data_IF_748364252497
#
_entry.id   IF_748364252497
#
_cell.length_a   1.000
_cell.length_b   1.000
_cell.length_c   1.000
_cell.angle_alpha   90.00
_cell.angle_beta   90.00
_cell.angle_gamma   90.00
#
_symmetry.space_group_name_H-M   'P 1'
#
loop_
_entity.id
_entity.type
_entity.pdbx_description
1 polymer ?
#
# COMPACT_ATOMS: atom_id res chain seq x y z
N UNK A 1 10.86 8.22 -17.96
CA UNK A 1 10.78 7.19 -17.65
C UNK A 1 9.15 7.39 -16.18
N UNK A 2 8.24 6.31 -16.25
CA UNK A 2 6.65 6.70 -15.61
C UNK A 2 7.66 6.21 -14.20
N UNK A 3 7.10 6.92 -13.21
CA UNK A 3 7.30 6.10 -11.58
C UNK A 3 6.67 5.73 -11.12
N UNK A 4 6.81 5.29 -10.15
CA UNK A 4 6.26 4.08 -9.45
C UNK A 4 5.72 4.48 -7.91
N UNK A 5 4.93 4.83 -7.74
CA UNK A 5 4.20 4.63 -6.40
C UNK A 5 3.18 3.53 -5.78
N UNK A 6 4.10 2.82 -4.81
CA UNK A 6 3.14 2.00 -3.87
C UNK A 6 2.28 2.35 -2.82
N UNK A 7 1.01 2.30 -2.86
CA UNK A 7 -0.18 2.76 -1.65
C UNK A 7 -0.32 1.47 -0.87
N UNK A 8 -0.19 1.16 -0.16
CA UNK A 8 -0.73 -0.09 0.69
C UNK A 8 -1.69 0.92 2.11
N UNK A 9 -2.27 0.14 2.09
CA UNK A 9 -4.00 -0.09 2.40
C UNK A 9 -4.48 -0.94 3.61
N UNK A 10 -4.95 -0.80 4.72
CA UNK A 10 -6.09 -1.79 5.46
C UNK A 10 -7.22 -2.11 5.02
N UNK A 11 -7.73 -1.25 4.36
CA UNK A 11 -9.15 -2.07 3.40
C UNK A 11 -9.58 -0.69 2.74
N UNK A 12 -11.01 -0.64 1.94
CA UNK A 12 -11.65 0.16 1.10
C UNK A 12 -11.97 1.39 1.57
N UNK A 13 -11.00 2.32 1.74
CA UNK A 13 -11.08 3.65 2.52
C UNK A 13 -11.86 4.43 1.50
N UNK A 14 -12.99 5.21 1.82
CA UNK A 14 -13.62 5.87 0.94
C UNK A 14 -12.95 7.93 0.42
N UNK A 15 -11.73 7.13 0.65
CA UNK A 15 -10.80 8.12 -0.51
C UNK A 15 -9.80 8.02 -1.39
N UNK A 16 -9.63 6.31 -1.28
CA UNK A 16 -8.73 5.71 -2.78
C UNK A 16 -8.72 6.66 -4.08
N UNK A 17 -9.92 6.94 -4.38
CA UNK A 17 -10.53 8.03 -6.04
C UNK A 17 -9.52 8.93 -5.62
N UNK A 18 -9.64 9.95 -4.44
CA UNK A 18 -9.07 11.28 -4.71
C UNK A 18 -7.38 10.87 -5.09
N UNK A 19 -6.88 10.04 -4.37
CA UNK A 19 -5.62 9.38 -4.23
C UNK A 19 -4.96 8.87 -5.52
N UNK A 20 -5.80 8.46 -5.98
CA UNK A 20 -5.84 7.67 -7.98
C UNK A 20 -5.78 8.81 -8.47
N UNK A 21 -6.28 9.56 -8.43
CA UNK A 21 -6.81 11.31 -9.70
C UNK A 21 -5.60 11.90 -9.26
N UNK A 22 -5.25 12.18 -8.15
CA UNK A 22 -4.21 13.24 -7.82
C UNK A 22 -2.81 12.40 -8.72
N UNK A 23 -2.51 11.48 -8.39
CA UNK A 23 -0.79 10.23 -8.87
C UNK A 23 -1.42 10.54 -9.97
N UNK A 24 -2.26 10.04 -10.59
CA UNK A 24 -2.45 10.00 -12.23
C UNK A 24 -2.23 11.26 -12.82
N UNK A 25 -2.63 12.24 -12.36
CA UNK A 25 -2.53 13.78 -13.31
C UNK A 25 -1.18 14.27 -13.39
N UNK A 26 0.19 13.53 -12.46
CA UNK A 26 1.57 13.62 -12.63
C UNK A 26 2.55 12.52 -13.13
N UNK A 27 2.05 11.77 -13.88
CA UNK A 27 2.28 10.79 -14.97
C UNK A 27 2.86 9.31 -14.07
N UNK A 28 2.33 9.81 -12.78
CA UNK A 28 2.70 8.08 -11.50
C UNK A 28 1.78 7.33 -12.33
N UNK A 29 2.83 5.74 -12.48
CA UNK A 29 1.89 4.77 -12.45
C UNK A 29 1.42 4.05 -11.00
N UNK A 30 0.46 3.53 -10.66
CA UNK A 30 0.00 3.68 -9.02
C UNK A 30 -0.31 1.97 -8.92
N UNK A 31 0.01 1.41 -8.20
CA UNK A 31 0.13 0.04 -7.49
C UNK A 31 -0.96 -0.15 -5.69
N UNK A 32 -1.81 -0.31 -6.16
CA UNK A 32 -2.58 -0.40 -4.36
C UNK A 32 -2.39 -1.59 -4.15
N UNK A 33 -1.91 -1.98 -2.71
CA UNK A 33 -1.93 -3.44 -2.06
C UNK A 33 -3.06 -2.98 -0.68
N UNK A 34 -3.94 -3.95 -0.54
CA UNK A 34 -5.00 -4.38 0.61
C UNK A 34 -4.85 -5.04 1.35
N UNK A 35 -4.56 -4.67 2.40
CA UNK A 35 -3.44 -5.99 2.87
C UNK A 35 -4.83 -6.87 3.74
N UNK A 36 -6.65 -6.01 3.62
CA UNK A 36 -7.96 -7.27 4.35
C UNK A 36 -8.10 -8.36 3.28
N UNK A 37 -7.57 -8.03 2.08
CA UNK A 37 -7.81 -8.43 0.97
C UNK A 37 -6.31 -9.57 1.09
N UNK A 38 -5.33 -9.28 1.99
CA UNK A 38 -4.49 -10.84 1.96
C UNK A 38 -3.38 -10.06 0.73
N UNK A 39 -3.63 -9.58 -0.13
CA UNK A 39 -2.43 -8.99 -0.99
C UNK A 39 -1.08 -9.22 -0.36
N UNK A 40 -0.15 -9.37 -0.86
CA UNK A 40 1.25 -9.39 -0.65
C UNK A 40 1.88 -8.40 -0.27
N UNK A 41 2.38 -7.98 0.27
CA UNK A 41 3.88 -6.66 0.39
C UNK A 41 4.62 -7.04 -0.57
N UNK A 42 5.10 -6.04 -1.29
CA UNK A 42 6.45 -5.90 -2.35
C UNK A 42 7.42 -6.74 -1.31
N UNK A 43 8.46 -7.99 -2.41
CA UNK A 43 9.55 -8.05 -1.48
C UNK A 43 10.56 -7.37 -1.36
N UNK A 44 10.74 -6.65 -2.30
CA UNK A 44 11.87 -5.65 -2.50
C UNK A 44 11.33 -4.34 -2.28
N UNK A 45 11.95 -3.23 -2.35
CA UNK A 45 11.76 -1.47 -2.93
C UNK A 45 12.24 -1.21 -3.98
N UNK A 46 12.95 -2.11 -5.06
CA UNK A 46 14.24 -1.90 -6.08
C UNK A 46 12.69 -1.61 -6.90
N UNK A 47 12.82 -0.18 -7.87
CA UNK A 47 12.03 0.38 -8.74
C UNK A 47 10.72 0.42 -7.97
N UNK A 48 10.84 0.83 -6.73
CA UNK A 48 9.72 1.83 -6.65
C UNK A 48 10.20 3.33 -5.77
N UNK A 49 9.64 4.18 -6.59
CA UNK A 49 10.11 5.43 -6.65
C UNK A 49 9.52 6.13 -5.63
N UNK A 50 8.00 5.54 -5.16
CA UNK A 50 7.60 6.23 -3.58
C UNK A 50 6.47 5.14 -2.88
N UNK A 51 6.84 5.29 -1.90
CA UNK A 51 5.40 4.53 -0.74
C UNK A 51 4.76 4.88 -0.22
N UNK A 52 3.51 4.91 0.19
CA UNK A 52 2.38 5.84 1.05
C UNK A 52 1.77 4.48 1.64
N UNK A 53 1.91 4.66 3.32
CA UNK A 53 0.63 3.80 3.86
C UNK A 53 -0.32 4.64 4.59
N UNK A 54 -1.27 4.27 4.05
CA UNK A 54 -2.88 4.95 4.67
C UNK A 54 -2.88 4.71 5.93
N UNK A 55 -3.40 5.35 6.94
CA UNK A 55 -3.73 4.99 8.21
C UNK A 55 -5.15 4.20 7.71
N UNK A 56 -5.69 3.45 8.35
CA UNK A 56 -7.03 2.86 9.34
C UNK A 56 -7.05 3.33 10.78
N UNK A 57 -7.69 2.62 11.15
CA UNK A 57 -8.02 2.79 12.87
C UNK A 57 -7.04 1.25 13.44
N UNK A 58 -6.05 1.28 13.16
CA UNK A 58 -4.96 0.29 13.14
C UNK A 58 -4.24 0.56 14.23
N UNK A 59 -4.57 -0.29 15.59
CA UNK A 59 -3.75 -0.08 16.80
C UNK A 59 -2.17 -0.83 16.49
N UNK A 60 -1.43 0.19 16.27
CA UNK A 60 -0.16 -0.46 15.91
C UNK A 60 0.49 -1.13 17.07
N UNK A 61 0.31 -1.60 18.10
CA UNK A 61 0.78 -2.05 19.54
C UNK A 61 -0.62 -3.55 19.39
N UNK A 62 -1.20 -3.38 18.27
CA UNK A 62 -2.30 -4.78 18.16
C UNK A 62 -1.55 -5.69 17.68
N UNK A 63 -0.24 -6.14 17.75
CA UNK A 63 -0.10 -7.36 16.27
C UNK A 63 -0.81 -8.69 16.30
N UNK A 64 -0.75 -8.58 17.87
CA UNK A 64 -1.61 -10.14 18.04
C UNK A 64 -3.13 -10.31 17.21
N UNK A 65 -4.04 -9.12 17.24
CA UNK A 65 -5.22 -9.36 16.23
C UNK A 65 -5.22 -8.79 15.37
N UNK A 66 -4.26 -8.29 14.52
CA UNK A 66 -4.29 -7.57 13.21
C UNK A 66 -2.47 -8.44 12.60
N UNK A 67 -2.19 -9.65 12.80
CA UNK A 67 -0.24 -9.37 12.55
C UNK A 67 -0.24 -8.66 10.73
N UNK A 68 0.66 -8.30 10.46
CA UNK A 68 0.89 -7.91 9.36
C UNK A 68 2.11 -9.14 8.96
N UNK A 69 1.42 -9.80 8.05
CA UNK A 69 1.91 -10.98 7.16
C UNK A 69 3.05 -10.38 6.39
N UNK A 70 4.56 -11.04 6.81
CA UNK A 70 6.31 -10.37 6.12
C UNK A 70 5.82 -11.96 5.41
N UNK A 71 5.83 -11.58 4.60
CA UNK A 71 6.43 -12.60 2.77
C UNK A 71 8.08 -12.79 3.00
N UNK A 72 8.52 -13.93 3.34
CA UNK A 72 10.19 -14.50 3.02
C UNK A 72 10.00 -15.50 2.58
N UNK A 73 10.79 -15.31 1.18
CA UNK A 73 11.01 -15.96 0.26
C UNK A 73 12.27 -17.23 0.90
N UNK A 74 11.81 -18.40 0.43
CA UNK A 74 12.36 -20.15 0.51
C UNK A 74 13.49 -19.91 -0.64
#
# INVERSE_FOLDING_TARGET
MEKKLVVIRQGSQNGSDIINDIIKTDGWKLETIELSKGEPLPTNLENIDGLLILSDAMNVFDQSSSPLTVYLNS
#
